data_IF_575164212504
#
_entry.id   IF_575164212504
#
_cell.length_a   1.000
_cell.length_b   1.000
_cell.length_c   1.000
_cell.angle_alpha   90.00
_cell.angle_beta   90.00
_cell.angle_gamma   90.00
#
_symmetry.space_group_name_H-M   'P 1'
#
loop_
_entity.id
_entity.type
_entity.pdbx_description
1 polymer ?
#
# COMPACT_ATOMS: atom_id res chain seq x y z
N UNK A 1 18.99 -4.77 2.45
CA UNK A 1 18.84 -3.21 2.84
C UNK A 1 18.99 -2.73 1.34
N UNK A 2 18.09 -1.48 1.42
CA UNK A 2 17.92 -0.76 0.23
C UNK A 2 19.42 0.29 0.51
N UNK A 3 19.83 0.51 -0.41
CA UNK A 3 21.18 1.41 -0.54
C UNK A 3 21.21 2.83 -0.78
N UNK A 4 19.89 3.37 -1.47
CA UNK A 4 19.13 4.44 -1.38
C UNK A 4 17.97 4.78 -1.49
N UNK A 5 17.48 5.25 -0.47
CA UNK A 5 16.39 6.22 0.10
C UNK A 5 15.74 7.36 -0.39
N UNK A 6 15.54 7.34 -1.95
CA UNK A 6 15.14 8.19 -2.78
C UNK A 6 13.96 8.66 -2.12
N UNK A 7 12.90 7.57 -1.62
CA UNK A 7 11.56 8.17 -1.45
C UNK A 7 11.16 8.58 -0.32
N UNK A 8 12.58 8.79 0.74
CA UNK A 8 12.76 10.56 2.04
C UNK A 8 12.83 11.77 0.93
N UNK A 9 12.77 11.89 -0.31
CA UNK A 9 13.00 13.05 -0.69
C UNK A 9 11.65 13.75 -1.59
N UNK A 10 10.92 14.50 -1.05
CA UNK A 10 9.71 15.30 -1.55
C UNK A 10 10.32 15.30 -3.11
N UNK A 11 11.35 16.23 -3.83
CA UNK A 11 11.56 15.90 -5.48
C UNK A 11 11.46 14.68 -5.68
N UNK A 12 11.70 13.86 -5.47
CA UNK A 12 11.54 12.28 -6.10
C UNK A 12 10.41 11.92 -6.11
N UNK A 13 9.17 12.12 -4.85
CA UNK A 13 7.69 11.90 -4.97
C UNK A 13 6.92 12.85 -5.65
N UNK A 14 7.75 13.77 -6.17
CA UNK A 14 7.22 14.71 -7.27
C UNK A 14 6.87 14.50 -8.69
N UNK A 15 8.01 14.28 -8.60
CA UNK A 15 9.25 13.24 -9.81
C UNK A 15 8.24 11.94 -10.65
N UNK A 16 8.20 11.45 -9.47
CA UNK A 16 7.03 10.10 -9.54
C UNK A 16 5.51 10.49 -9.71
N UNK A 17 5.13 11.69 -9.03
CA UNK A 17 3.75 12.25 -9.63
C UNK A 17 3.21 12.55 -10.94
N UNK A 18 4.84 13.07 -11.33
CA UNK A 18 4.56 13.55 -12.54
C UNK A 18 4.45 12.85 -13.56
N UNK A 19 4.51 11.35 -13.20
CA UNK A 19 4.21 9.92 -14.08
C UNK A 19 2.72 10.08 -14.22
N UNK A 20 2.13 10.59 -13.09
CA UNK A 20 0.01 10.06 -13.36
C UNK A 20 -0.47 12.00 -13.40
N UNK A 21 -1.28 11.50 -15.03
CA UNK A 21 -1.40 12.47 -15.52
C UNK A 21 -2.40 13.57 -14.68
N UNK A 22 -3.28 13.08 -13.83
CA UNK A 22 -4.06 13.90 -12.76
C UNK A 22 -3.12 14.79 -11.84
N UNK A 23 -2.00 14.18 -11.44
CA UNK A 23 -1.01 14.94 -10.55
C UNK A 23 0.02 15.84 -11.41
N UNK A 24 0.26 15.30 -12.54
CA UNK A 24 1.42 16.35 -12.88
C UNK A 24 0.97 17.64 -12.86
N UNK A 25 2.43 18.14 -12.67
CA UNK A 25 2.13 19.77 -12.27
C UNK A 25 1.00 20.49 -11.29
N UNK A 26 0.52 19.65 -10.50
CA UNK A 26 -0.62 19.63 -10.08
C UNK A 26 0.10 20.69 -8.23
N UNK A 27 0.01 21.63 -8.30
CA UNK A 27 0.65 22.68 -7.24
C UNK A 27 -0.17 22.63 -5.75
N UNK A 28 -1.31 21.81 -5.90
CA UNK A 28 -1.73 21.82 -4.17
C UNK A 28 -0.98 20.29 -3.84
N UNK A 29 -0.81 19.57 -5.11
CA UNK A 29 -0.54 18.16 -4.50
C UNK A 29 1.15 18.32 -4.03
N UNK A 30 1.84 19.15 -4.82
CA UNK A 30 3.52 19.50 -4.57
C UNK A 30 3.40 20.32 -3.33
N UNK A 31 2.29 21.21 -2.94
CA UNK A 31 2.65 21.91 -1.92
C UNK A 31 2.19 21.10 -0.39
N UNK A 32 1.11 19.72 -0.70
CA UNK A 32 0.68 18.85 0.44
C UNK A 32 2.32 17.90 0.57
N UNK A 33 2.73 17.70 -0.41
CA UNK A 33 3.67 17.05 0.14
C UNK A 33 5.45 17.75 0.56
N UNK A 34 5.68 18.65 0.30
CA UNK A 34 6.72 19.63 0.51
C UNK A 34 6.43 19.85 2.29
N UNK A 35 4.73 20.05 2.47
CA UNK A 35 4.41 20.77 3.39
C UNK A 35 4.18 19.40 4.63
N UNK A 36 4.46 18.17 4.14
CA UNK A 36 4.44 16.84 5.43
C UNK A 36 2.97 17.03 5.53
N UNK A 37 1.76 17.28 4.76
CA UNK A 37 0.63 17.63 5.08
C UNK A 37 -0.32 16.10 5.65
N UNK A 38 -0.14 15.17 4.78
CA UNK A 38 0.01 13.65 5.60
C UNK A 38 1.00 12.98 6.26
N UNK A 39 1.93 13.33 7.28
CA UNK A 39 2.64 12.89 8.15
C UNK A 39 2.33 11.91 9.11
N UNK A 40 1.11 12.98 9.53
CA UNK A 40 0.24 12.66 10.96
C UNK A 40 -0.66 11.46 10.71
N UNK A 41 -0.78 11.04 9.35
CA UNK A 41 -2.09 10.20 8.91
C UNK A 41 -0.93 8.87 8.43
N UNK A 42 0.15 9.24 8.19
CA UNK A 42 1.04 8.22 7.51
C UNK A 42 1.59 7.22 8.76
N UNK A 43 2.21 8.16 9.51
CA UNK A 43 2.26 7.68 11.01
C UNK A 43 0.94 7.21 11.95
N UNK A 44 0.01 7.51 11.78
CA UNK A 44 -0.95 6.57 12.09
C UNK A 44 -1.60 5.27 11.87
N UNK A 45 -0.74 5.25 9.96
CA UNK A 45 -1.25 3.95 9.73
C UNK A 45 0.02 3.32 10.14
N UNK A 46 0.94 3.52 10.02
CA UNK A 46 2.00 2.53 10.09
C UNK A 46 2.03 1.94 11.66
N UNK A 47 1.49 2.86 12.61
CA UNK A 47 0.75 1.95 13.90
C UNK A 47 -0.44 1.28 13.89
N UNK A 48 -0.64 1.14 13.06
CA UNK A 48 -2.37 0.69 12.30
C UNK A 48 -1.82 -0.90 12.15
N UNK A 49 -0.95 -0.21 11.52
CA UNK A 49 0.06 -2.14 10.67
C UNK A 49 0.33 -2.77 11.91
N UNK A 50 1.42 -2.24 12.70
CA UNK A 50 1.92 -2.86 14.04
C UNK A 50 1.21 -3.59 14.68
N UNK A 51 -0.16 -3.15 14.66
CA UNK A 51 -1.01 -3.77 15.66
C UNK A 51 -2.16 -4.55 14.82
N UNK A 52 -1.71 -4.61 13.62
CA UNK A 52 -2.12 -5.57 12.56
C UNK A 52 -2.27 -6.89 12.78
N UNK A 53 -1.21 -7.01 13.53
CA UNK A 53 -0.49 -8.99 13.24
C UNK A 53 -0.14 -9.54 11.93
N UNK A 54 0.19 -8.15 11.12
CA UNK A 54 0.65 -8.74 9.61
C UNK A 54 2.22 -9.04 9.52
N UNK A 55 2.74 -9.87 9.26
CA UNK A 55 4.37 -10.13 8.70
C UNK A 55 4.95 -9.41 7.27
N UNK A 56 4.36 -9.69 6.94
CA UNK A 56 4.66 -8.98 5.33
C UNK A 56 3.89 -8.61 4.59
N UNK A 57 4.42 -7.57 3.62
CA UNK A 57 3.19 -7.41 2.44
C UNK A 57 3.85 -7.87 0.69
N UNK A 58 2.86 -8.24 0.23
CA UNK A 58 1.35 -8.07 0.38
C UNK A 58 0.65 -8.82 1.69
N UNK A 59 -0.58 -8.45 1.81
CA UNK A 59 -1.54 -9.31 2.53
C UNK A 59 -2.61 -8.89 2.46
N UNK A 60 -3.93 -9.65 2.10
CA UNK A 60 -5.13 -9.62 1.93
C UNK A 60 -5.65 -10.17 2.97
N UNK A 61 -6.91 -9.06 3.73
CA UNK A 61 -7.80 -9.32 4.86
C UNK A 61 -9.18 -9.14 4.11
N UNK A 62 -10.00 -9.69 4.69
CA UNK A 62 -11.63 -9.86 4.18
C UNK A 62 -12.21 -10.04 5.42
N UNK A 63 -12.91 -9.66 5.73
CA UNK A 63 -13.71 -9.25 7.73
C UNK A 63 -12.75 -9.45 8.59
N UNK A 64 -11.44 -9.13 8.41
CA UNK A 64 -10.45 -9.40 9.54
C UNK A 64 -9.88 -10.25 9.39
N UNK A 65 -10.07 -11.30 8.74
CA UNK A 65 -9.65 -12.88 8.33
C UNK A 65 -8.73 -12.52 7.37
N UNK A 66 -7.13 -13.34 7.20
CA UNK A 66 -6.32 -13.37 6.08
C UNK A 66 -7.07 -14.15 5.11
N UNK A 67 -7.17 -13.58 3.76
CA UNK A 67 -7.20 -14.75 2.80
C UNK A 67 -6.10 -14.58 1.51
N UNK A 68 -6.08 -15.99 1.40
CA UNK A 68 -4.54 -16.81 0.71
C UNK A 68 -5.20 -17.35 -0.28
N UNK A 69 -3.97 -17.18 -1.28
CA UNK A 69 -3.82 -18.58 -2.21
C UNK A 69 -3.94 -19.85 -1.71
N UNK A 70 -4.39 -20.33 -2.82
CA UNK A 70 -4.58 -22.44 -1.93
C UNK A 70 -3.39 -22.63 -1.97
N UNK A 71 -3.26 -23.58 -0.86
CA UNK A 71 -2.10 -24.16 -0.71
C UNK A 71 -0.86 -23.31 -0.12
N UNK A 72 -1.19 -22.08 0.32
CA UNK A 72 -0.42 -21.19 1.11
C UNK A 72 -0.75 -20.08 2.05
N UNK A 73 0.20 -19.56 3.23
CA UNK A 73 0.21 -18.71 3.94
C UNK A 73 0.18 -17.32 3.35
N UNK A 74 1.00 -16.82 1.70
CA UNK A 74 0.72 -16.27 1.57
C UNK A 74 -0.61 -15.40 0.68
N UNK A 75 -0.66 -13.76 0.60
CA UNK A 75 -1.38 -13.44 -0.23
C UNK A 75 -2.08 -13.35 -1.79
N UNK A 76 -3.00 -13.63 -2.62
CA UNK A 76 -2.83 -14.20 -4.02
C UNK A 76 -2.07 -13.20 -4.64
N UNK A 77 -1.71 -13.81 -5.72
CA UNK A 77 -0.64 -12.82 -6.61
C UNK A 77 -0.74 -12.66 -8.34
N UNK A 78 -1.71 -13.39 -8.55
CA UNK A 78 -1.89 -13.58 -10.01
C UNK A 78 -3.78 -13.35 -9.71
N UNK A 79 -4.71 -12.74 -10.66
CA UNK A 79 -5.66 -12.60 -10.66
C UNK A 79 -6.55 -13.48 -10.35
N UNK A 80 -6.18 -15.10 -11.18
CA UNK A 80 -6.89 -16.32 -11.33
C UNK A 80 -6.63 -16.25 -9.67
N UNK A 81 -5.73 -16.94 -8.74
CA UNK A 81 -5.55 -16.78 -7.14
C UNK A 81 -6.27 -15.76 -6.74
N UNK A 82 -6.01 -14.59 -6.86
CA UNK A 82 -7.20 -13.45 -6.00
C UNK A 82 -8.37 -13.92 -6.44
N UNK A 83 -9.31 -14.44 -7.55
CA UNK A 83 -10.81 -14.49 -7.56
C UNK A 83 -10.67 -15.56 -7.05
N UNK A 84 -9.89 -16.70 -7.20
CA UNK A 84 -10.53 -18.01 -6.60
C UNK A 84 -10.72 -17.89 -4.57
N UNK A 85 -9.32 -17.25 -4.47
CA UNK A 85 -9.46 -16.79 -3.06
C UNK A 85 -10.25 -15.77 -2.34
N UNK A 86 -11.12 -15.01 -2.93
CA UNK A 86 -12.01 -14.46 -2.69
C UNK A 86 -13.42 -15.17 -2.57
N UNK A 87 -13.51 -15.77 -3.82
CA UNK A 87 -14.81 -16.69 -4.02
C UNK A 87 -14.93 -17.92 -3.00
N UNK A 88 -14.25 -18.61 -2.65
CA UNK A 88 -13.72 -19.30 -1.23
C UNK A 88 -14.09 -18.77 0.52
N UNK A 89 -13.66 -17.10 0.20
CA UNK A 89 -13.48 -16.36 1.78
C UNK A 89 -15.63 -15.81 1.04
N UNK A 90 -15.78 -16.03 0.63
CA UNK A 90 -17.16 -15.47 0.44
C UNK A 90 -18.18 -16.36 0.93
N UNK A 91 -17.44 -17.53 0.83
CA UNK A 91 -18.61 -18.59 1.46
C UNK A 91 -18.44 -19.04 2.24
N UNK A 92 -17.25 -18.95 3.26
CA UNK A 92 -16.74 -19.11 4.60
C UNK A 92 -17.54 -18.36 5.34
#
# INVERSE_FOLDING_TARGET
QESEDKFAKDSFLIEVADSVDALKGNKAFQKDVEDGTYDAWAMKMSKTFDKSGVQGTPTLKMDGKKVTSEGSDNAPMTAADFTAAVDKALKA
#
